data_IF_532392791241
#
_entry.id   IF_532392791241
#
_cell.length_a   1.000
_cell.length_b   1.000
_cell.length_c   1.000
_cell.angle_alpha   90.00
_cell.angle_beta   90.00
_cell.angle_gamma   90.00
#
_symmetry.space_group_name_H-M   'P 1'
#
loop_
_entity.id
_entity.type
_entity.pdbx_description
1 polymer ?
#
# COMPACT_ATOMS: atom_id res chain seq x y z
N UNK A 1 30.73 -9.53 20.65
CA UNK A 1 29.72 -10.42 20.13
C UNK A 1 28.39 -10.08 20.83
N UNK A 2 28.33 -9.41 21.20
CA UNK A 2 27.31 -8.52 21.83
C UNK A 2 26.75 -7.05 20.31
N UNK A 3 27.64 -6.84 19.40
CA UNK A 3 27.17 -5.35 18.85
C UNK A 3 26.67 -5.73 17.74
N UNK A 4 26.91 -7.22 17.39
CA UNK A 4 26.15 -8.42 16.05
C UNK A 4 25.02 -8.73 16.15
N UNK A 5 24.70 -9.44 17.50
CA UNK A 5 23.53 -9.52 18.00
C UNK A 5 22.34 -8.13 17.67
N UNK A 6 23.20 -6.95 18.63
CA UNK A 6 21.95 -5.89 18.49
C UNK A 6 21.76 -5.57 16.79
N UNK A 7 22.77 -5.65 15.97
CA UNK A 7 22.73 -5.25 14.56
C UNK A 7 21.48 -6.40 13.98
N UNK A 8 21.82 -7.34 13.84
CA UNK A 8 20.69 -8.70 13.63
C UNK A 8 18.96 -8.42 14.03
N UNK A 9 19.19 -7.79 15.29
CA UNK A 9 17.81 -7.41 16.17
C UNK A 9 17.34 -6.32 15.78
N UNK A 10 17.79 -5.55 14.95
CA UNK A 10 17.94 -4.13 14.25
C UNK A 10 16.86 -4.58 12.91
N UNK A 11 17.64 -5.43 12.20
CA UNK A 11 16.80 -5.53 11.15
C UNK A 11 16.50 -6.68 11.05
N UNK A 12 15.61 -7.20 11.62
CA UNK A 12 14.47 -7.97 11.88
C UNK A 12 13.56 -7.22 12.37
N UNK A 13 13.69 -5.94 13.28
CA UNK A 13 12.60 -5.28 13.19
C UNK A 13 12.12 -4.61 12.04
N UNK A 14 13.33 -4.10 11.24
CA UNK A 14 13.18 -3.14 10.23
C UNK A 14 12.55 -3.81 9.40
N UNK A 15 12.92 -5.13 8.96
CA UNK A 15 11.94 -5.75 8.03
C UNK A 15 10.58 -6.71 8.38
N UNK A 16 10.25 -6.70 9.84
CA UNK A 16 8.83 -7.32 10.24
C UNK A 16 8.06 -5.18 10.28
N UNK A 17 8.56 -3.91 10.21
CA UNK A 17 7.94 -3.04 10.41
C UNK A 17 7.43 -2.81 8.68
N UNK A 18 8.53 -2.74 7.95
CA UNK A 18 7.86 -2.61 6.81
C UNK A 18 6.73 -3.60 5.71
N UNK A 19 7.32 -4.77 6.46
CA UNK A 19 6.17 -6.02 6.07
C UNK A 19 4.66 -5.35 6.84
N UNK A 20 4.66 -4.87 7.83
CA UNK A 20 3.55 -4.53 8.79
C UNK A 20 2.71 -3.37 7.62
N UNK A 21 3.87 -2.49 7.37
CA UNK A 21 3.31 -1.21 6.89
C UNK A 21 2.70 -1.54 5.38
N UNK A 22 2.99 -2.57 4.73
CA UNK A 22 2.30 -2.77 3.36
C UNK A 22 1.04 -3.56 3.31
N UNK A 23 1.32 -4.44 4.54
CA UNK A 23 0.50 -5.46 4.85
C UNK A 23 -0.94 -4.50 5.54
N UNK A 24 -0.70 -3.31 6.23
CA UNK A 24 -1.55 -2.31 6.43
C UNK A 24 -2.19 -1.65 5.69
N UNK A 25 -2.06 -1.14 4.34
CA UNK A 25 -1.72 -0.51 3.32
C UNK A 25 -2.78 -1.42 2.08
N UNK A 26 -2.23 -2.92 1.96
CA UNK A 26 -3.30 -3.54 1.46
C UNK A 26 -4.59 -3.95 2.12
N UNK A 27 -4.56 -4.16 3.18
CA UNK A 27 -5.57 -4.18 3.80
C UNK A 27 -6.76 -2.92 3.98
N UNK A 28 -5.75 -2.06 3.97
CA UNK A 28 -6.73 -0.44 3.29
C UNK A 28 -7.35 -0.44 2.11
N UNK A 29 -6.61 -1.14 1.11
CA UNK A 29 -6.77 -0.66 -0.57
C UNK A 29 -8.38 -1.95 -0.27
N UNK A 30 -8.15 -3.11 0.05
CA UNK A 30 -8.43 -4.08 -0.38
C UNK A 30 -10.04 -3.66 0.90
N UNK A 31 -10.23 -3.00 1.68
CA UNK A 31 -11.84 -2.17 2.31
C UNK A 31 -12.20 -1.18 1.20
N UNK A 32 -11.77 -0.19 0.60
CA UNK A 32 -11.50 0.62 -0.56
C UNK A 32 -12.35 -0.01 -1.47
N UNK A 33 -11.62 -0.87 -2.02
CA UNK A 33 -12.21 -1.97 -2.87
C UNK A 33 -14.10 -2.42 -2.92
N UNK A 34 -13.65 -3.25 -1.46
CA UNK A 34 -14.56 -3.76 -1.32
C UNK A 34 -15.96 -3.33 -1.01
N UNK A 35 -15.57 -1.42 -0.74
CA UNK A 35 -16.69 -0.82 -0.80
C UNK A 35 -17.46 0.24 -1.70
N UNK A 36 -16.26 0.53 -1.77
CA UNK A 36 -16.83 1.28 -3.14
C UNK A 36 -16.79 0.31 -4.66
N UNK A 37 -15.94 -0.37 -5.18
CA UNK A 37 -15.61 -0.88 -6.37
C UNK A 37 -16.87 -2.33 -6.29
N UNK A 38 -17.52 -2.68 -5.05
CA UNK A 38 -17.76 -4.04 -4.61
C UNK A 38 -17.35 -4.94 -5.15
N UNK A 39 -16.50 -5.24 -5.39
CA UNK A 39 -15.29 -6.45 -5.83
C UNK A 39 -14.11 -6.15 -5.56
N UNK A 40 -12.74 -7.47 -5.08
CA UNK A 40 -11.73 -7.64 -4.65
C UNK A 40 -11.34 -8.52 -5.62
N UNK A 41 -10.05 -8.40 -5.92
CA UNK A 41 -9.20 -9.67 -6.87
C UNK A 41 -8.74 -10.78 -6.10
N UNK A 42 -8.75 -11.64 -7.12
CA UNK A 42 -8.53 -13.34 -5.99
C UNK A 42 -7.26 -14.00 -7.01
N UNK A 43 -7.22 -15.35 -6.40
CA UNK A 43 -5.74 -15.87 -7.10
C UNK A 43 -4.55 -15.39 -6.44
N UNK A 44 -3.60 -16.17 -7.30
CA UNK A 44 -2.35 -16.13 -6.59
C UNK A 44 -1.82 -14.92 -6.67
N UNK A 45 -2.35 -13.59 -7.82
CA UNK A 45 -1.68 -13.32 -8.62
C UNK A 45 -2.39 -11.36 -7.56
N UNK A 46 -3.45 -11.59 -7.19
CA UNK A 46 -4.25 -10.61 -6.49
C UNK A 46 -3.75 -9.66 -5.69
N UNK A 47 -2.41 -9.64 -5.51
CA UNK A 47 -1.96 -8.54 -4.46
C UNK A 47 -1.07 -7.56 -5.55
N UNK A 48 -0.65 -7.98 -6.83
CA UNK A 48 -0.37 -7.00 -7.69
C UNK A 48 -1.74 -6.55 -8.22
N UNK A 49 -2.71 -7.19 -8.52
CA UNK A 49 -4.00 -6.65 -9.46
C UNK A 49 -4.88 -5.55 -8.49
N UNK A 50 -4.35 -6.04 -7.14
CA UNK A 50 -5.17 -4.60 -6.24
C UNK A 50 -4.58 -3.57 -6.47
N UNK A 51 -3.16 -3.49 -6.56
CA UNK A 51 -2.35 -2.28 -6.47
C UNK A 51 -3.20 -1.84 -8.10
N UNK A 52 -3.35 -2.16 -9.04
CA UNK A 52 -3.57 -1.74 -10.38
C UNK A 52 -4.90 -1.26 -10.73
N UNK A 53 -5.91 -2.20 -9.86
CA UNK A 53 -7.33 -1.64 -9.48
C UNK A 53 -7.64 -0.60 -8.66
N UNK A 54 -6.47 -0.43 -7.77
CA UNK A 54 -6.31 1.30 -7.34
C UNK A 54 -5.67 2.31 -8.36
N UNK A 55 -5.17 1.71 -8.73
CA UNK A 55 -4.17 2.68 -9.70
C UNK A 55 -5.61 3.33 -11.03
N UNK A 56 -6.34 2.37 -11.16
CA UNK A 56 -7.32 2.40 -12.64
C UNK A 56 -8.33 3.60 -11.48
N UNK A 57 -9.23 4.36 -12.31
CA UNK A 57 -10.16 5.01 -12.41
C UNK A 57 -11.91 3.57 -12.49
N UNK A 58 -12.62 4.14 -11.70
CA UNK A 58 -14.16 3.44 -11.97
C UNK A 58 -14.94 4.51 -12.04
N UNK A 59 -15.36 5.01 -13.32
CA UNK A 59 -16.47 5.60 -13.83
C UNK A 59 -17.76 5.65 -13.15
N UNK A 60 -18.05 6.27 -12.80
CA UNK A 60 -19.52 6.75 -11.94
C UNK A 60 -19.52 6.38 -10.37
N UNK A 61 -17.92 5.81 -9.79
CA UNK A 61 -17.98 5.28 -8.93
C UNK A 61 -16.69 6.34 -8.02
N UNK A 62 -15.53 6.15 -8.65
CA UNK A 62 -14.82 6.90 -7.84
C UNK A 62 -13.26 7.09 -9.18
N UNK A 63 -12.39 8.01 -8.44
CA UNK A 63 -11.15 8.11 -9.15
C UNK A 63 -10.44 7.16 -9.36
N UNK A 64 -9.16 7.10 -9.69
CA UNK A 64 -8.07 6.44 -9.48
C UNK A 64 -7.46 7.12 -7.80
N UNK A 65 -7.44 6.08 -6.74
CA UNK A 65 -6.72 6.00 -5.59
C UNK A 65 -5.78 6.35 -5.58
N UNK A 66 -4.60 5.95 -6.54
CA UNK A 66 -3.04 6.30 -6.57
C UNK A 66 -2.86 6.33 -7.74
N UNK A 67 -1.86 7.05 -8.19
CA UNK A 67 -1.02 7.51 -9.32
C UNK A 67 -0.29 6.16 -9.54
N UNK A 68 0.21 6.18 -10.89
CA UNK A 68 0.84 5.22 -11.46
C UNK A 68 2.54 5.42 -10.93
N UNK A 69 3.07 6.10 -10.44
CA UNK A 69 4.55 5.99 -10.06
C UNK A 69 4.40 5.60 -8.58
N UNK A 70 2.90 6.10 -7.77
CA UNK A 70 2.63 5.18 -6.21
C UNK A 70 2.36 3.77 -6.74
N UNK A 71 1.60 3.31 -7.62
CA UNK A 71 1.44 2.25 -8.11
C UNK A 71 3.02 1.37 -8.02
N UNK A 72 3.81 1.59 -9.02
CA UNK A 72 5.47 1.38 -9.01
C UNK A 72 5.86 1.07 -7.98
N UNK A 73 6.11 2.42 -6.89
CA UNK A 73 6.51 1.65 -5.93
C UNK A 73 6.17 0.93 -4.53
N UNK A 74 4.65 0.82 -4.82
CA UNK A 74 3.92 -0.17 -3.91
C UNK A 74 4.28 -1.77 -4.68
N UNK A 75 4.71 -1.43 -5.76
CA UNK A 75 5.13 -3.20 -6.17
C UNK A 75 6.19 -3.60 -5.65
N UNK A 76 6.92 -2.21 -5.22
CA UNK A 76 8.40 -2.53 -5.26
C UNK A 76 8.73 -3.24 -4.10
N UNK A 77 7.80 -2.76 -2.75
CA UNK A 77 7.66 -3.05 -1.35
C UNK A 77 6.10 -4.29 -1.31
N UNK A 78 5.53 -4.13 -1.89
CA UNK A 78 5.21 -5.96 -2.74
C UNK A 78 5.87 -7.14 -2.61
N UNK A 79 6.69 -6.68 -3.52
CA UNK A 79 8.16 -7.54 -4.08
C UNK A 79 9.03 -8.29 -2.66
N UNK A 80 8.84 -7.07 -1.61
CA UNK A 80 10.13 -6.93 -0.85
C UNK A 80 9.56 -7.76 0.44
N UNK A 81 7.55 -7.75 0.31
CA UNK A 81 6.75 -8.57 1.47
C UNK A 81 7.07 -9.95 0.99
N UNK A 82 7.14 -10.27 -0.31
CA UNK A 82 7.12 -11.54 -0.37
C UNK A 82 7.98 -12.30 -0.60
N UNK A 83 9.32 -11.67 -0.79
CA UNK A 83 10.67 -12.11 -0.46
C UNK A 83 10.50 -12.56 0.92
N UNK A 84 10.26 -11.54 2.52
CA UNK A 84 10.56 -11.64 3.21
C UNK A 84 9.87 -12.65 4.20
N UNK A 85 8.42 -12.93 3.49
CA UNK A 85 8.09 -14.09 3.82
C UNK A 85 8.10 -15.65 3.52
N UNK A 86 9.35 -15.37 2.53
CA UNK A 86 9.81 -16.88 2.20
C UNK A 86 11.16 -16.88 2.74
N UNK A 87 11.64 -15.74 3.03
CA UNK A 87 13.24 -15.73 4.03
C UNK A 87 13.89 -15.96 4.65
N UNK A 88 13.10 -17.22 5.51
CA UNK A 88 14.00 -18.17 6.79
C UNK A 88 14.70 -18.59 6.85
N UNK A 89 15.89 -18.64 5.59
CA UNK A 89 17.27 -18.47 6.15
C UNK A 89 17.86 -17.41 5.37
N UNK A 90 17.65 -16.33 4.50
CA UNK A 90 18.52 -15.61 4.03
C UNK A 90 18.75 -13.99 5.41
N UNK A 91 20.02 -13.62 5.03
CA UNK A 91 20.50 -12.89 6.00
C UNK A 91 20.14 -11.88 5.20
N UNK A 92 19.61 -10.50 6.36
CA UNK A 92 18.88 -9.58 5.81
C UNK A 92 19.94 -8.20 5.56
N UNK A 93 20.04 -7.66 4.18
CA UNK A 93 20.87 -6.89 4.19
C UNK A 93 20.54 -5.58 4.37
N UNK A 94 20.85 -5.18 5.20
CA UNK A 94 20.98 -3.81 5.96
C UNK A 94 20.65 -2.42 5.08
N UNK A 95 21.88 -2.84 3.71
CA UNK A 95 21.59 -1.53 2.55
C UNK A 95 19.59 -1.93 1.71
N UNK A 96 19.94 -3.18 1.92
CA UNK A 96 18.21 -3.08 1.03
C UNK A 96 17.05 -3.05 1.64
N UNK A 97 17.17 -3.31 3.13
CA UNK A 97 15.92 -2.87 4.22
C UNK A 97 16.49 -0.79 4.18
N UNK A 98 17.30 -0.47 4.39
CA UNK A 98 16.85 1.14 4.33
C UNK A 98 16.99 1.30 3.30
N UNK A 99 17.06 1.18 2.05
CA UNK A 99 16.11 1.46 0.83
C UNK A 99 14.51 1.24 1.05
N UNK A 100 14.25 0.51 1.45
CA UNK A 100 12.79 0.06 1.31
C UNK A 100 12.43 1.20 2.45
N UNK A 101 12.87 1.31 3.75
CA UNK A 101 12.90 2.01 4.49
C UNK A 101 12.88 3.70 3.85
N UNK A 102 13.50 4.11 3.33
CA UNK A 102 13.39 5.56 2.57
C UNK A 102 12.07 5.65 1.59
N UNK A 103 12.07 4.26 0.46
CA UNK A 103 10.93 4.31 0.11
C UNK A 103 9.37 4.76 0.90
N UNK A 104 9.08 3.91 2.33
CA UNK A 104 8.31 4.06 2.41
C UNK A 104 8.27 5.73 3.33
N UNK A 105 9.30 6.33 3.46
CA UNK A 105 9.08 7.66 4.29
C UNK A 105 8.67 8.47 3.18
N UNK A 106 9.30 7.90 1.61
CA UNK A 106 9.05 8.82 0.34
C UNK A 106 7.62 9.20 0.41
N UNK A 107 6.99 7.84 0.06
CA UNK A 107 5.51 7.34 -0.22
C UNK A 107 4.54 7.42 0.63
N UNK A 108 4.84 7.37 2.01
CA UNK A 108 3.86 7.62 2.63
C UNK A 108 2.70 9.01 3.14
N UNK A 109 3.68 10.13 2.45
CA UNK A 109 2.91 11.65 2.67
C UNK A 109 2.15 11.32 1.04
N UNK A 110 2.70 10.73 0.26
CA UNK A 110 1.98 10.79 -1.10
C UNK A 110 0.83 10.01 -1.16
N UNK A 111 0.90 8.70 -0.10
CA UNK A 111 -0.24 7.77 -0.21
C UNK A 111 -1.23 8.46 0.64
N UNK A 112 -0.73 9.32 1.64
CA UNK A 112 -1.90 9.82 2.08
C UNK A 112 -2.77 10.79 2.08
N UNK A 113 -1.86 11.97 0.92
CA UNK A 113 -2.71 12.94 0.30
C UNK A 113 -3.80 11.99 -0.77
N UNK A 114 -3.28 11.20 -1.94
CA UNK A 114 -4.06 10.54 -2.11
C UNK A 114 -5.12 10.10 -1.65
N UNK A 115 -5.27 9.69 -0.38
CA UNK A 115 -6.69 9.00 0.37
C UNK A 115 -7.59 10.51 0.50
N UNK A 116 -7.03 11.30 1.12
CA UNK A 116 -7.37 12.83 1.83
C UNK A 116 -8.31 13.46 0.04
N UNK A 117 -7.76 13.22 -1.13
CA UNK A 117 -8.58 13.61 -2.71
C UNK A 117 -9.20 12.35 -2.82
N UNK A 118 -9.17 11.73 -2.06
CA UNK A 118 -10.51 10.10 -2.47
C UNK A 118 -11.44 10.91 -1.42
N UNK A 119 -11.17 11.23 -0.38
CA UNK A 119 -12.27 11.38 0.69
C UNK A 119 -13.10 12.77 0.25
N UNK A 120 -12.20 13.48 -0.37
CA UNK A 120 -12.71 14.92 -0.47
C UNK A 120 -13.69 15.05 -1.64
N UNK A 121 -13.18 14.03 -3.14
CA UNK A 121 -13.86 14.08 -4.38
C UNK A 121 -15.42 12.77 -3.71
N UNK A 122 -15.19 12.29 -3.08
CA UNK A 122 -16.96 10.97 -2.31
C UNK A 122 -17.71 12.03 -1.29
N UNK A 123 -17.50 12.68 -0.74
CA UNK A 123 -17.92 13.66 0.01
C UNK A 123 -18.93 15.16 -0.87
N UNK A 124 -18.09 15.45 -2.03
CA UNK A 124 -18.34 16.20 -2.92
C UNK A 124 -19.51 15.71 -3.95
N UNK A 125 -19.43 14.41 -4.04
CA UNK A 125 -20.30 13.46 -4.77
C UNK A 125 -21.54 13.51 -3.95
N UNK A 126 -21.37 13.46 -2.73
CA UNK A 126 -22.68 13.12 -1.61
C UNK A 126 -23.76 14.24 -1.82
N UNK A 127 -22.99 15.22 -1.37
CA UNK A 127 -23.44 16.83 -1.74
C UNK A 127 -24.14 17.12 -3.07
N UNK A 128 -24.20 17.06 -4.01
CA UNK A 128 -24.40 16.48 -5.31
C UNK A 128 -26.19 16.23 -5.18
N UNK A 129 -26.41 15.11 -4.48
CA UNK A 129 -27.27 13.83 -4.38
C UNK A 129 -28.85 14.65 -4.05
N UNK A 130 -28.24 15.41 -2.46
CA UNK A 130 -28.91 16.24 -1.73
C UNK A 130 -29.89 17.32 -2.25
N UNK A 131 -29.15 17.98 -3.28
CA UNK A 131 -29.30 19.12 -3.61
C UNK A 131 -30.52 18.90 -4.62
N UNK A 132 -30.38 17.78 -5.18
CA UNK A 132 -31.18 17.38 -6.51
C UNK A 132 -32.54 17.03 -6.51
N UNK A 133 -33.03 16.81 -5.45
CA UNK A 133 -34.46 16.04 -5.06
C UNK A 133 -35.46 16.62 -5.25
N UNK A 134 -35.56 18.23 -4.88
CA UNK A 134 -36.32 18.85 -4.77
C UNK A 134 -37.26 19.74 -6.20
#
# INVERSE_FOLDING_TARGET
MEDRKLDAAARAFLAVKLHNYYSALEKMLVRIMRTLDGTVPSGDSWHRELIEQACRPAPGIRPAIIDHGLAAELDRLRSFRHFFRNAYVVELDWAELECHRQRVSSLHPRLISSIEQLLEHLEASCDFVENHQT
#
